data_IF_744812608734
#
_entry.id   IF_744812608734
#
_cell.length_a   1.000
_cell.length_b   1.000
_cell.length_c   1.000
_cell.angle_alpha   90.00
_cell.angle_beta   90.00
_cell.angle_gamma   90.00
#
_symmetry.space_group_name_H-M   'P 1'
#
loop_
_entity.id
_entity.type
_entity.pdbx_description
1 polymer ?
#
# COMPACT_ATOMS: atom_id res chain seq x y z
N UNK A 1 19.50 9.67 24.22
CA UNK A 1 19.82 9.61 23.34
C UNK A 1 19.40 8.09 22.64
N UNK A 2 18.02 7.88 22.01
CA UNK A 2 17.71 6.90 21.29
C UNK A 2 18.18 6.74 20.09
N UNK A 3 19.14 5.56 20.15
CA UNK A 3 19.79 5.30 19.08
C UNK A 3 18.86 4.79 17.68
N UNK A 4 18.34 5.27 16.65
CA UNK A 4 18.14 5.57 15.54
C UNK A 4 18.05 4.40 14.44
N UNK A 5 19.38 3.18 15.00
CA UNK A 5 19.99 2.58 13.90
C UNK A 5 18.96 1.25 13.89
N UNK A 6 18.18 0.84 14.29
CA UNK A 6 17.00 -0.06 13.81
C UNK A 6 15.99 0.18 13.14
N UNK A 7 16.25 0.61 11.49
CA UNK A 7 15.30 0.92 10.95
C UNK A 7 14.49 -0.76 10.38
N UNK A 8 13.52 -1.12 11.55
CA UNK A 8 12.96 -2.00 11.12
C UNK A 8 13.10 -2.82 10.53
N UNK A 9 13.42 -3.99 11.11
CA UNK A 9 14.40 -4.68 9.83
C UNK A 9 12.93 -5.61 10.17
N UNK A 10 12.58 -6.87 9.40
CA UNK A 10 11.37 -7.96 9.19
C UNK A 10 10.17 -7.63 9.01
N UNK A 11 9.19 -6.44 8.63
CA UNK A 11 8.35 -5.62 8.42
C UNK A 11 7.46 -7.01 7.47
N UNK A 12 9.02 -6.48 6.20
CA UNK A 12 7.78 -6.68 4.98
C UNK A 12 8.31 -8.51 5.31
N UNK A 13 8.89 -8.75 5.62
CA UNK A 13 9.04 -10.58 5.41
C UNK A 13 8.13 -11.19 6.54
N UNK A 14 7.93 -10.93 7.98
CA UNK A 14 6.72 -10.83 8.43
C UNK A 14 5.00 -10.83 7.49
N UNK A 15 4.85 -9.83 6.60
CA UNK A 15 3.79 -9.52 5.95
C UNK A 15 3.55 -10.52 4.85
N UNK A 16 4.77 -10.83 4.54
CA UNK A 16 4.92 -12.15 3.61
C UNK A 16 4.58 -13.23 3.79
N UNK A 17 5.13 -13.80 5.02
CA UNK A 17 4.93 -14.76 6.13
C UNK A 17 3.29 -15.12 6.23
N UNK A 18 2.48 -13.87 6.43
CA UNK A 18 0.87 -13.93 7.17
C UNK A 18 0.61 -13.75 5.31
N UNK A 19 1.16 -13.65 4.19
CA UNK A 19 0.21 -13.83 2.96
C UNK A 19 0.68 -15.52 2.52
N UNK A 20 1.12 -15.75 2.76
CA UNK A 20 1.35 -17.68 2.84
C UNK A 20 0.86 -18.32 3.40
N UNK A 21 0.69 -18.07 4.81
CA UNK A 21 -0.15 -18.65 5.66
C UNK A 21 -1.32 -18.99 5.61
N UNK A 22 -1.92 -17.68 5.72
CA UNK A 22 -3.48 -17.64 5.69
C UNK A 22 -3.99 -17.01 4.18
N UNK A 23 -3.34 -16.64 3.17
CA UNK A 23 -4.11 -16.75 1.77
C UNK A 23 -3.59 -18.00 0.82
N UNK A 24 -2.96 -18.70 1.01
CA UNK A 24 -2.53 -19.26 0.23
C UNK A 24 -1.32 -19.24 -0.93
N UNK A 25 -0.95 -18.15 -0.81
CA UNK A 25 0.44 -17.24 -1.12
C UNK A 25 0.63 -16.39 -1.60
N UNK A 26 1.96 -15.91 -1.24
CA UNK A 26 2.65 -14.23 -1.78
C UNK A 26 1.38 -13.70 -2.69
N UNK A 27 0.96 -13.97 -4.02
CA UNK A 27 0.61 -13.67 -4.96
C UNK A 27 -0.86 -12.69 -4.55
N UNK A 28 -1.20 -12.19 -3.06
CA UNK A 28 -2.06 -11.61 -2.71
C UNK A 28 -1.39 -10.58 -2.16
N UNK A 29 -0.29 -10.54 -2.00
CA UNK A 29 0.50 -9.23 -1.29
C UNK A 29 0.48 -8.15 -2.68
N UNK A 30 0.07 -6.80 -1.90
CA UNK A 30 -0.08 -5.25 -2.49
C UNK A 30 1.26 -5.07 -2.31
N UNK A 31 2.59 -4.42 -2.78
CA UNK A 31 3.51 -3.93 -2.37
C UNK A 31 3.60 -2.84 -2.63
N UNK A 32 3.96 -1.09 -2.03
CA UNK A 32 3.44 -0.21 -2.45
C UNK A 32 4.72 0.41 -2.46
N UNK A 33 5.41 1.29 -2.86
CA UNK A 33 6.58 2.22 -2.79
C UNK A 33 6.24 3.50 -2.07
N UNK A 34 6.38 3.59 -0.73
CA UNK A 34 5.71 4.74 -0.20
C UNK A 34 6.80 6.11 -0.47
N UNK A 35 7.58 5.94 -0.60
CA UNK A 35 9.04 6.79 -1.39
C UNK A 35 8.25 7.64 -2.70
N UNK A 36 7.61 7.11 -3.41
CA UNK A 36 6.94 7.70 -4.30
C UNK A 36 5.50 8.72 -4.25
N UNK A 37 5.11 8.04 -3.01
CA UNK A 37 3.79 9.04 -3.03
C UNK A 37 4.10 10.19 -1.39
N UNK A 38 5.29 10.43 -1.43
CA UNK A 38 5.95 11.72 -0.47
C UNK A 38 5.64 13.11 -0.66
N UNK A 39 5.18 13.11 -2.14
CA UNK A 39 5.12 14.55 -2.72
C UNK A 39 3.80 14.91 -2.44
N UNK A 40 3.38 16.61 -2.13
CA UNK A 40 2.12 17.32 -2.04
C UNK A 40 0.75 16.87 -2.88
N UNK A 41 -0.24 16.65 -2.44
CA UNK A 41 -1.01 15.40 -3.59
C UNK A 41 -0.90 14.36 -3.89
N UNK A 42 0.31 13.86 -4.10
CA UNK A 42 0.22 12.57 -4.54
C UNK A 42 -0.37 11.54 -3.58
N UNK A 43 -1.27 11.81 -2.61
CA UNK A 43 -1.74 10.65 -1.87
C UNK A 43 -2.78 10.17 -2.61
N UNK A 44 -3.57 11.34 -3.44
CA UNK A 44 -4.57 11.48 -4.17
C UNK A 44 -4.29 10.19 -5.30
N UNK A 45 -3.56 10.03 -6.04
CA UNK A 45 -3.48 8.84 -6.56
C UNK A 45 -3.21 8.00 -5.88
N UNK A 46 -2.70 7.32 -4.68
CA UNK A 46 -2.82 6.09 -3.76
C UNK A 46 -4.51 5.84 -3.73
N UNK A 47 -5.06 7.16 -2.66
CA UNK A 47 -6.66 6.56 -2.15
C UNK A 47 -7.53 7.11 -3.55
N UNK A 48 -7.46 7.93 -4.37
CA UNK A 48 -8.31 8.45 -4.88
C UNK A 48 -8.30 10.20 -4.60
N UNK A 49 -8.85 10.75 -5.72
CA UNK A 49 -9.11 12.22 -5.62
C UNK A 49 -10.10 12.53 -4.83
N UNK A 50 -10.99 13.47 -3.87
CA UNK A 50 -11.99 13.65 -3.22
C UNK A 50 -12.99 14.06 -4.02
N UNK A 51 -14.36 14.09 -4.20
CA UNK A 51 -16.05 14.39 -5.03
C UNK A 51 -15.48 15.56 -5.54
N UNK A 52 -15.96 15.75 -6.98
CA UNK A 52 -15.83 17.14 -7.48
C UNK A 52 -14.31 17.33 -8.26
N UNK A 53 -13.32 16.89 -7.66
CA UNK A 53 -12.08 16.69 -8.33
C UNK A 53 -12.07 15.69 -9.27
N UNK A 54 -11.00 15.86 -10.29
CA UNK A 54 -10.74 15.53 -11.34
C UNK A 54 -9.80 14.22 -10.99
N UNK A 55 -10.11 12.87 -11.32
CA UNK A 55 -9.80 11.38 -10.83
C UNK A 55 -10.45 10.85 -9.86
N UNK A 56 -12.01 11.54 -9.06
CA UNK A 56 -12.84 10.96 -8.36
C UNK A 56 -13.09 9.86 -8.48
N UNK A 57 -13.80 9.65 -10.15
CA UNK A 57 -14.05 8.28 -10.71
C UNK A 57 -13.38 7.54 -10.69
N UNK A 58 -12.31 7.24 -11.33
CA UNK A 58 -10.99 6.83 -11.82
C UNK A 58 -10.74 5.84 -10.34
N UNK A 59 -11.10 6.44 -8.80
CA UNK A 59 -10.49 5.62 -7.84
C UNK A 59 -8.82 5.66 -7.95
N UNK A 60 -8.26 5.40 -6.41
CA UNK A 60 -6.84 5.67 -6.35
C UNK A 60 -6.37 4.19 -6.57
N UNK A 61 -5.15 3.92 -6.95
CA UNK A 61 -3.76 2.78 -6.77
C UNK A 61 -4.66 1.65 -6.09
N UNK A 62 -4.09 2.00 -4.38
CA UNK A 62 -4.81 1.01 -3.49
C UNK A 62 -5.88 0.29 -3.87
N UNK A 63 -7.07 1.89 -3.68
CA UNK A 63 -8.60 1.32 -3.84
C UNK A 63 -8.54 0.31 -4.81
N UNK A 64 -8.21 0.64 -5.98
CA UNK A 64 -8.65 -0.14 -6.83
C UNK A 64 -8.32 -1.83 -6.98
N UNK A 65 -6.61 -2.09 -6.36
CA UNK A 65 -5.44 -3.05 -6.61
C UNK A 65 -6.39 -3.51 -5.32
N UNK A 66 -7.33 -3.31 -4.03
CA UNK A 66 -8.32 -4.07 -3.33
C UNK A 66 -9.12 -4.56 -3.54
N UNK A 67 -9.96 -3.59 -4.53
CA UNK A 67 -11.45 -4.41 -5.43
C UNK A 67 -10.98 -5.28 -6.24
N UNK A 68 -9.72 -5.13 -6.86
CA UNK A 68 -9.30 -6.48 -7.95
C UNK A 68 -9.14 -7.82 -7.20
N UNK A 69 -8.55 -7.51 -6.06
CA UNK A 69 -7.98 -8.74 -5.20
C UNK A 69 -8.64 -9.20 -4.07
N UNK A 70 -9.92 -9.07 -3.86
CA UNK A 70 -10.92 -9.20 -2.89
C UNK A 70 -10.82 -10.73 -2.64
N UNK A 71 -11.08 -10.83 -1.28
CA UNK A 71 -10.98 -12.68 -1.10
C UNK A 71 -11.67 -13.52 -2.00
#
# INVERSE_FOLDING_TARGET
MINKNYKWIGKTELSKSIAEQVFGGERKLLIFDMSEYSAEQSDQRLIGAPPGYVGYDSGGELTNAVKENSF
#
